data_IF_388578613732
#
_entry.id   IF_388578613732
#
_cell.length_a   1.000
_cell.length_b   1.000
_cell.length_c   1.000
_cell.angle_alpha   90.00
_cell.angle_beta   90.00
_cell.angle_gamma   90.00
#
_symmetry.space_group_name_H-M   'P 1'
#
loop_
_entity.id
_entity.type
_entity.pdbx_description
1 polymer ?
#
# COMPACT_ATOMS: atom_id res chain seq x y z
N UNK A 1 -27.61 -14.77 12.61
CA UNK A 1 -27.36 -14.06 10.99
C UNK A 1 -26.08 -13.09 11.52
N UNK A 2 -24.96 -13.45 11.09
CA UNK A 2 -23.67 -12.26 11.51
C UNK A 2 -24.44 -11.16 10.84
N UNK A 3 -24.34 -9.85 11.42
CA UNK A 3 -24.58 -8.85 10.78
C UNK A 3 -23.18 -8.31 10.31
N UNK A 4 -23.32 -8.27 8.60
CA UNK A 4 -22.37 -7.68 7.45
C UNK A 4 -22.51 -6.44 8.21
N UNK A 5 -20.86 -6.71 8.96
CA UNK A 5 -20.01 -5.32 9.02
C UNK A 5 -20.59 -4.32 7.87
N UNK A 6 -21.19 -3.21 8.00
CA UNK A 6 -21.21 -2.36 6.62
C UNK A 6 -20.14 -2.02 6.58
N UNK A 7 -20.06 -2.62 5.03
CA UNK A 7 -18.54 -2.23 3.90
C UNK A 7 -18.06 -0.82 3.98
N UNK A 8 -16.97 -0.72 4.39
CA UNK A 8 -16.37 0.20 4.77
C UNK A 8 -16.60 1.08 3.37
N UNK A 9 -16.70 2.50 3.42
CA UNK A 9 -17.45 3.26 1.93
C UNK A 9 -16.18 4.02 2.03
N UNK A 10 -15.23 4.86 3.34
CA UNK A 10 -14.20 5.40 2.76
C UNK A 10 -12.85 4.48 3.09
N UNK A 11 -12.04 5.63 1.92
CA UNK A 11 -10.60 4.10 1.80
C UNK A 11 -9.74 4.79 2.55
N UNK A 12 -7.97 4.39 2.70
CA UNK A 12 -7.52 4.17 3.78
C UNK A 12 -5.73 4.67 2.89
N UNK A 13 -5.75 5.45 2.44
CA UNK A 13 -4.47 5.77 2.06
C UNK A 13 -3.24 5.46 2.83
N UNK A 14 -2.02 4.62 2.67
CA UNK A 14 -1.06 4.44 3.80
C UNK A 14 0.36 5.35 3.00
N UNK A 15 0.72 6.09 3.73
CA UNK A 15 2.70 5.88 2.82
C UNK A 15 3.29 5.22 3.29
N UNK A 16 3.90 4.34 2.29
CA UNK A 16 5.06 3.23 2.52
C UNK A 16 6.60 4.05 2.33
N UNK A 17 7.19 3.50 2.93
CA UNK A 17 9.00 3.82 3.09
C UNK A 17 9.76 2.96 4.10
N UNK A 18 10.59 2.84 4.57
CA UNK A 18 12.07 2.00 4.81
C UNK A 18 10.54 1.11 6.15
N UNK A 19 10.52 1.77 6.97
CA UNK A 19 9.94 1.57 7.82
C UNK A 19 8.49 0.39 7.69
N UNK A 20 8.13 0.29 6.81
CA UNK A 20 6.71 -0.67 6.01
C UNK A 20 7.32 -1.12 5.01
N UNK A 21 8.67 -1.59 4.72
CA UNK A 21 9.20 -2.22 3.47
C UNK A 21 9.25 -3.74 3.48
N UNK A 22 8.87 -4.50 4.74
CA UNK A 22 8.85 -5.78 4.56
C UNK A 22 7.64 -6.22 3.73
N UNK A 23 7.41 -7.65 3.59
CA UNK A 23 6.39 -8.18 3.25
C UNK A 23 5.15 -8.39 4.46
N UNK A 24 5.85 -8.77 5.62
CA UNK A 24 4.91 -8.81 6.97
C UNK A 24 4.45 -7.58 7.31
N UNK A 25 5.31 -6.66 7.00
CA UNK A 25 4.06 -5.01 7.79
C UNK A 25 3.28 -4.70 6.57
N UNK A 26 3.67 -4.95 5.45
CA UNK A 26 2.57 -4.74 4.16
C UNK A 26 1.34 -5.50 4.32
N UNK A 27 1.41 -6.81 4.69
CA UNK A 27 0.47 -7.66 4.91
C UNK A 27 -0.43 -7.26 6.04
N UNK A 28 0.69 -7.19 6.94
CA UNK A 28 -0.27 -6.05 8.03
C UNK A 28 -1.20 -4.94 7.84
N UNK A 29 -0.44 -4.19 7.11
CA UNK A 29 -1.32 -2.48 6.71
C UNK A 29 -2.43 -3.29 5.66
N UNK A 30 -2.42 -3.65 4.92
CA UNK A 30 -3.79 -4.05 4.14
C UNK A 30 -4.84 -5.22 4.50
N UNK A 31 -4.03 -5.90 5.71
CA UNK A 31 -5.55 -6.63 6.69
C UNK A 31 -6.05 -5.83 7.93
N UNK A 32 -4.95 -5.01 7.97
CA UNK A 32 -5.85 -3.74 9.12
C UNK A 32 -6.45 -2.63 8.13
N UNK A 33 -7.00 -3.12 6.95
CA UNK A 33 -7.76 -1.58 6.51
C UNK A 33 -7.14 -1.05 5.05
N UNK A 34 -5.77 -0.98 5.24
CA UNK A 34 -5.13 -0.10 4.03
C UNK A 34 -5.57 -0.32 2.29
N UNK A 35 -6.22 0.40 1.55
CA UNK A 35 -6.73 0.26 0.37
C UNK A 35 -5.85 0.81 -0.67
N UNK A 36 -5.06 1.49 -0.13
CA UNK A 36 -4.05 2.10 -1.12
C UNK A 36 -2.70 2.60 -0.49
N UNK A 37 -1.94 2.22 -1.43
CA UNK A 37 -0.45 2.45 -0.59
C UNK A 37 0.38 3.68 -1.57
N UNK A 38 0.65 4.89 -1.17
CA UNK A 38 1.23 5.96 -1.46
C UNK A 38 3.13 5.52 -1.44
N UNK A 39 3.52 5.75 -2.75
CA UNK A 39 4.98 5.91 -2.83
C UNK A 39 5.16 7.27 -3.01
N UNK A 40 6.24 8.18 -2.54
CA UNK A 40 6.44 9.48 -2.31
C UNK A 40 7.75 9.59 -3.10
N UNK A 41 7.52 10.01 -4.16
CA UNK A 41 9.14 9.95 -5.04
C UNK A 41 9.80 11.20 -4.68
N UNK A 42 9.52 12.04 -3.63
CA UNK A 42 10.48 12.45 -3.35
C UNK A 42 12.10 12.56 -2.33
N UNK A 43 11.58 11.14 -2.56
CA UNK A 43 13.04 10.01 -1.58
C UNK A 43 13.10 9.04 -2.37
N UNK A 44 14.04 8.44 -2.38
CA UNK A 44 14.38 7.29 -3.02
C UNK A 44 14.76 7.14 -4.32
N UNK A 45 14.66 6.00 -4.87
CA UNK A 45 15.30 5.92 -6.28
C UNK A 45 14.51 4.96 -6.80
N UNK A 46 14.16 5.20 -8.28
CA UNK A 46 13.15 4.39 -9.21
C UNK A 46 13.36 2.58 -8.81
N UNK A 47 14.95 1.94 -8.46
CA UNK A 47 14.96 0.98 -7.86
C UNK A 47 14.25 0.48 -6.68
N UNK A 48 14.24 1.57 -5.78
CA UNK A 48 13.43 1.28 -4.41
C UNK A 48 11.88 1.03 -4.85
N UNK A 49 11.66 2.42 -5.38
CA UNK A 49 10.27 2.29 -5.84
C UNK A 49 9.58 1.17 -6.73
N UNK A 50 10.48 0.61 -7.74
CA UNK A 50 10.21 -0.64 -8.09
C UNK A 50 10.14 -2.20 -7.17
N UNK A 51 10.70 -2.11 -6.10
CA UNK A 51 10.93 -3.11 -5.43
C UNK A 51 9.89 -2.97 -4.34
N UNK A 52 9.30 -1.83 -4.04
CA UNK A 52 8.00 -1.49 -3.34
C UNK A 52 6.99 -1.63 -4.09
N UNK A 53 6.42 -1.45 -5.46
CA UNK A 53 5.88 -2.16 -6.24
C UNK A 53 5.74 -3.30 -6.36
N UNK A 54 6.53 -4.31 -6.62
CA UNK A 54 6.78 -5.73 -7.10
C UNK A 54 6.47 -6.93 -5.41
N UNK A 55 6.53 -5.98 -4.78
CA UNK A 55 6.15 -6.66 -3.14
C UNK A 55 4.73 -6.59 -3.02
N UNK A 56 4.32 -4.95 -3.20
CA UNK A 56 2.72 -4.77 -3.31
C UNK A 56 1.82 -5.73 -4.08
N UNK A 57 2.48 -5.74 -4.88
CA UNK A 57 1.32 -6.87 -5.73
C UNK A 57 1.61 -8.20 -5.74
N UNK A 58 2.75 -9.02 -5.06
CA UNK A 58 3.07 -9.61 -4.55
C UNK A 58 1.97 -9.91 -3.39
N UNK A 59 1.97 -8.98 -2.30
CA UNK A 59 1.46 -9.23 -1.09
C UNK A 59 -0.33 -9.09 -1.14
N UNK A 60 -0.60 -8.50 -2.52
CA UNK A 60 -1.78 -8.29 -2.95
C UNK A 60 -2.64 -9.19 -3.24
N UNK A 61 -1.93 -9.72 -4.12
CA UNK A 61 -2.20 -11.50 -4.51
C UNK A 61 -2.25 -12.64 -3.50
N UNK A 62 -1.36 -12.75 -2.87
CA UNK A 62 -1.21 -13.61 -1.82
C UNK A 62 -2.46 -13.25 -1.16
N UNK A 63 -3.03 -12.19 -0.76
CA UNK A 63 -4.11 -11.79 0.23
C UNK A 63 -5.30 -12.10 -0.56
N UNK A 64 -5.67 -12.10 -1.82
CA UNK A 64 -6.68 -12.18 -2.72
C UNK A 64 -7.51 -10.84 -2.53
N UNK A 65 -6.43 -9.67 -2.36
CA UNK A 65 -7.49 -8.08 -1.42
C UNK A 65 -6.71 -7.24 -3.21
N UNK A 66 -7.75 -6.70 -3.82
CA UNK A 66 -6.95 -5.18 -4.98
C UNK A 66 -6.45 -3.59 -3.66
N UNK A 67 -5.32 -3.69 -3.86
CA UNK A 67 -4.48 -2.70 -3.77
C UNK A 67 -4.23 -1.61 -4.89
N UNK A 68 -4.89 -0.43 -4.36
CA UNK A 68 -4.17 0.52 -5.21
C UNK A 68 -2.89 1.03 -5.26
N UNK A 69 -1.98 1.36 -6.22
CA UNK A 69 -0.60 2.05 -6.01
C UNK A 69 -0.63 3.47 -6.45
N UNK A 70 -0.36 4.18 -5.44
CA UNK A 70 -0.38 5.88 -5.32
C UNK A 70 1.14 6.14 -6.11
N UNK A 71 1.21 6.60 -7.32
CA UNK A 71 2.60 7.45 -7.19
C UNK A 71 2.40 9.13 -6.60
N UNK A 72 3.03 9.54 -5.58
CA UNK A 72 3.11 11.07 -5.71
C UNK A 72 4.46 11.80 -5.94
N UNK A 73 4.13 12.56 -6.70
CA UNK A 73 5.61 13.41 -7.27
C UNK A 73 6.00 14.38 -6.41
N UNK A 74 7.26 14.49 -6.18
CA UNK A 74 7.90 15.88 -5.80
C UNK A 74 7.00 16.70 -5.73
N UNK A 75 6.88 17.66 -7.24
CA UNK A 75 6.66 18.77 -7.86
C UNK A 75 8.00 19.86 -7.74
N UNK A 76 7.47 20.80 -8.01
CA UNK A 76 8.41 22.39 -7.96
C UNK A 76 9.27 21.97 -6.41
N UNK A 77 10.66 22.52 -7.13
CA UNK A 77 11.26 22.46 -5.76
C UNK A 77 11.71 24.07 -5.34
#
# INVERSE_FOLDING_TARGET
MQLRDSVRRTKIVATIGPATSSPEVLKSLIEAGATTLRLNFSHGTHADHQRSIRLIRQTAFELNQPVGILQDLQGPK
#
